data_IF_598636221692
#
_entry.id   IF_598636221692
#
_cell.length_a   1.000
_cell.length_b   1.000
_cell.length_c   1.000
_cell.angle_alpha   90.00
_cell.angle_beta   90.00
_cell.angle_gamma   90.00
#
_symmetry.space_group_name_H-M   'P 1'
#
loop_
_entity.id
_entity.type
_entity.pdbx_description
1 polymer ?
#
# COMPACT_ATOMS: atom_id res chain seq x y z
N UNK A 1 19.65 20.99 -20.50
CA UNK A 1 18.84 20.76 -19.02
C UNK A 1 18.66 18.90 -18.79
N UNK A 2 19.43 18.45 -18.65
CA UNK A 2 19.23 16.71 -17.80
C UNK A 2 18.01 16.87 -17.14
N UNK A 3 17.10 16.07 -17.31
CA UNK A 3 15.69 15.91 -17.05
C UNK A 3 15.88 15.06 -15.93
N UNK A 4 16.06 15.35 -14.58
CA UNK A 4 16.31 14.50 -13.70
C UNK A 4 15.22 13.29 -13.78
N UNK A 5 15.94 11.87 -13.64
CA UNK A 5 15.22 10.86 -13.56
C UNK A 5 14.25 10.55 -12.87
N UNK A 6 13.04 10.33 -13.52
CA UNK A 6 11.58 9.86 -12.70
C UNK A 6 11.86 8.83 -12.24
N UNK A 7 11.93 8.93 -10.46
CA UNK A 7 11.90 7.17 -9.95
C UNK A 7 10.73 7.17 -9.23
N UNK A 8 9.91 6.35 -9.89
CA UNK A 8 8.60 5.91 -9.52
C UNK A 8 8.51 5.51 -8.11
N UNK A 9 9.67 4.51 -8.14
CA UNK A 9 9.68 3.26 -6.83
C UNK A 9 10.40 4.46 -5.72
N UNK A 10 11.17 5.24 -5.63
CA UNK A 10 12.01 5.46 -4.94
C UNK A 10 10.87 6.95 -3.99
N UNK A 11 10.26 7.56 -5.04
CA UNK A 11 8.76 8.03 -4.95
C UNK A 11 7.65 7.46 -3.94
N UNK A 12 7.60 6.03 -4.60
CA UNK A 12 6.46 5.34 -3.88
C UNK A 12 6.94 5.37 -2.13
N UNK A 13 7.92 4.57 -2.23
CA UNK A 13 8.76 4.81 -0.75
C UNK A 13 8.75 5.80 0.03
N UNK A 14 9.44 7.02 -0.57
CA UNK A 14 9.50 8.41 0.46
C UNK A 14 7.94 9.25 0.73
N UNK A 15 6.96 8.63 -0.12
CA UNK A 15 5.52 9.46 0.49
C UNK A 15 5.04 8.36 1.26
N UNK A 16 5.42 7.36 1.65
CA UNK A 16 4.62 6.41 1.99
C UNK A 16 5.41 5.64 3.43
N UNK A 17 6.95 6.33 3.45
CA UNK A 17 8.08 5.67 4.45
C UNK A 17 7.21 5.24 5.87
N UNK A 18 6.69 6.30 6.53
CA UNK A 18 6.18 6.66 7.65
C UNK A 18 5.13 5.60 7.74
N UNK A 19 4.07 5.19 6.67
CA UNK A 19 3.03 4.22 6.85
C UNK A 19 3.67 2.68 6.46
N UNK A 20 4.64 2.49 6.39
CA UNK A 20 5.47 1.30 6.09
C UNK A 20 5.46 0.72 6.97
N UNK A 21 6.31 1.79 7.80
CA UNK A 21 6.37 1.63 9.18
C UNK A 21 6.03 1.28 10.52
N UNK A 22 4.34 1.91 9.59
CA UNK A 22 3.24 1.61 10.56
C UNK A 22 2.22 0.08 10.24
N UNK A 23 3.30 -0.49 9.03
CA UNK A 23 2.49 -1.58 9.05
C UNK A 23 1.46 -1.44 7.40
N UNK A 24 1.75 -0.90 7.01
CA UNK A 24 0.67 -0.41 5.75
C UNK A 24 1.71 -1.38 4.76
N UNK A 25 0.96 -2.16 3.94
CA UNK A 25 1.31 -3.01 3.30
C UNK A 25 0.22 -3.47 1.94
N UNK A 26 0.63 -4.60 1.24
CA UNK A 26 -0.01 -5.58 0.31
C UNK A 26 -1.18 -5.65 0.42
N UNK A 27 -1.77 -5.80 1.83
CA UNK A 27 -3.39 -6.02 1.73
C UNK A 27 -3.97 -4.38 1.59
N UNK A 28 -3.34 -3.33 2.21
CA UNK A 28 -3.66 -1.84 1.79
C UNK A 28 -3.67 -1.80 0.75
N UNK A 29 -2.74 -1.95 -0.40
CA UNK A 29 -3.18 -1.35 -1.48
C UNK A 29 -3.84 -2.14 -2.17
N UNK A 30 -4.11 -3.80 -1.83
CA UNK A 30 -5.56 -4.45 -2.57
C UNK A 30 -6.68 -3.72 -2.24
N UNK A 31 -6.68 -3.79 -1.24
CA UNK A 31 -8.38 -3.02 -0.63
C UNK A 31 -8.33 -1.50 -1.34
N UNK A 32 -7.48 -0.37 -1.34
CA UNK A 32 -7.26 0.61 -2.03
C UNK A 32 -7.54 0.37 -3.43
N UNK A 33 -7.48 -0.31 -4.02
CA UNK A 33 -7.28 -0.53 -5.52
C UNK A 33 -9.16 -1.36 -5.45
N UNK A 34 -9.45 -2.50 -4.80
CA UNK A 34 -10.70 -2.57 -4.62
C UNK A 34 -11.63 -1.55 -4.16
N UNK A 35 -11.74 -0.55 -3.45
CA UNK A 35 -12.29 0.50 -3.32
C UNK A 35 -12.21 1.43 -4.42
N UNK A 36 -11.59 1.79 -5.14
CA UNK A 36 -11.08 2.51 -6.42
C UNK A 36 -12.64 1.98 -7.81
N UNK A 37 -11.73 0.64 -7.58
CA UNK A 37 -13.19 -0.27 -8.56
C UNK A 37 -14.10 -0.27 -8.14
N UNK A 38 -14.70 -0.43 -7.20
CA UNK A 38 -16.08 -0.11 -6.96
C UNK A 38 -16.57 1.27 -6.96
N UNK A 39 -15.69 2.45 -6.47
CA UNK A 39 -16.80 3.41 -6.66
C UNK A 39 -16.60 3.32 -8.23
N UNK A 40 -15.98 3.51 -9.46
CA UNK A 40 -15.85 3.44 -10.37
C UNK A 40 -17.18 2.60 -11.10
N UNK A 41 -17.59 1.43 -10.75
CA UNK A 41 -18.57 1.09 -10.50
C UNK A 41 -20.20 1.48 -10.41
N UNK A 42 -19.85 2.38 -8.71
CA UNK A 42 -21.18 2.99 -8.46
C UNK A 42 -21.69 3.81 -9.37
N UNK A 43 -20.28 4.66 -10.16
CA UNK A 43 -20.87 5.42 -11.50
C UNK A 43 -21.09 5.29 -11.92
N UNK A 44 -21.33 4.04 -12.41
CA UNK A 44 -21.46 3.53 -13.95
C UNK A 44 -20.86 3.63 -15.16
N UNK A 45 -19.38 3.69 -14.41
CA UNK A 45 -18.30 4.28 -15.43
C UNK A 45 -18.14 2.50 -15.96
N UNK A 46 -17.75 2.56 -17.48
CA UNK A 46 -17.74 1.31 -18.38
C UNK A 46 -16.76 0.33 -18.08
N UNK A 47 -16.93 -0.99 -18.52
CA UNK A 47 -15.90 -1.64 -17.59
C UNK A 47 -14.54 -1.78 -18.11
N UNK A 48 -14.41 -1.41 -19.51
CA UNK A 48 -13.16 -1.75 -20.44
C UNK A 48 -12.49 -0.16 -19.78
N UNK A 49 -13.49 0.80 -19.34
CA UNK A 49 -12.23 2.15 -18.92
C UNK A 49 -12.12 1.52 -17.70
N UNK A 50 -12.56 1.38 -16.73
CA UNK A 50 -12.03 0.41 -15.19
C UNK A 50 -10.80 -0.94 -15.24
N UNK A 51 -11.04 -1.32 -16.79
CA UNK A 51 -9.93 -2.41 -17.22
C UNK A 51 -9.14 -1.52 -17.51
N UNK A 52 -8.71 -0.78 -18.04
CA UNK A 52 -7.77 0.36 -18.49
C UNK A 52 -7.12 0.67 -17.11
N UNK A 53 -7.94 1.56 -16.24
CA UNK A 53 -7.19 2.25 -15.10
C UNK A 53 -6.82 1.04 -14.25
N UNK A 54 -6.88 -0.36 -14.40
CA UNK A 54 -6.55 -1.52 -13.42
C UNK A 54 -4.84 -1.50 -14.20
N UNK A 55 -4.86 -1.87 -15.58
CA UNK A 55 -3.76 -1.91 -16.12
C UNK A 55 -2.94 -0.54 -15.69
N UNK A 56 -3.52 0.77 -15.41
CA UNK A 56 -2.02 1.79 -15.14
C UNK A 56 -1.97 1.57 -14.17
N UNK A 57 -2.48 1.13 -13.07
CA UNK A 57 -2.40 0.63 -11.50
C UNK A 57 -1.55 -0.70 -10.98
N UNK A 58 -1.24 -1.50 -11.80
CA UNK A 58 -1.27 -2.87 -11.66
C UNK A 58 0.36 -2.80 -11.39
N UNK A 59 1.41 -2.15 -12.46
CA UNK A 59 2.69 -1.78 -12.41
C UNK A 59 2.93 -1.12 -10.95
N UNK A 60 2.19 -0.64 -10.47
CA UNK A 60 2.20 0.06 -8.68
C UNK A 60 2.66 -0.69 -8.03
N UNK A 61 1.88 -1.63 -8.02
CA UNK A 61 1.87 -2.90 -7.16
C UNK A 61 3.31 -3.50 -6.58
N UNK A 62 4.05 -3.83 -7.21
CA UNK A 62 5.48 -4.62 -7.05
C UNK A 62 6.39 -3.19 -6.05
N UNK A 63 6.15 -2.16 -6.75
CA UNK A 63 6.96 -1.13 -6.43
C UNK A 63 6.57 -0.88 -4.76
N UNK A 64 5.31 -0.75 -4.73
CA UNK A 64 4.57 -0.64 -3.15
C UNK A 64 5.04 -1.92 -2.28
N UNK A 65 4.66 -3.25 -2.99
CA UNK A 65 5.39 -4.36 -1.91
C UNK A 65 6.93 -4.05 -1.81
N UNK A 66 7.96 -3.69 -2.62
CA UNK A 66 9.25 -3.33 -2.51
C UNK A 66 9.76 -1.97 -1.27
N UNK A 67 8.56 -1.05 -1.61
CA UNK A 67 8.67 -0.09 -0.42
C UNK A 67 8.37 -0.56 1.36
N UNK A 68 7.43 -1.56 1.30
CA UNK A 68 6.92 -1.99 2.30
C UNK A 68 7.98 -2.92 3.05
N UNK A 69 8.62 -4.09 2.13
CA UNK A 69 9.71 -5.02 2.17
C UNK A 69 11.17 -4.10 3.01
N UNK A 70 11.64 -3.17 2.31
CA UNK A 70 12.29 -1.96 2.84
C UNK A 70 12.40 -1.62 4.01
N UNK A 71 11.26 -0.79 4.02
CA UNK A 71 10.82 -0.22 5.64
C UNK A 71 10.62 -1.45 6.91
N UNK A 72 10.15 -2.15 6.46
CA UNK A 72 10.71 -3.60 7.57
C UNK A 72 11.30 -3.97 7.71
N UNK A 73 12.75 -4.06 6.32
CA UNK A 73 14.23 -4.44 6.74
C UNK A 73 14.80 -3.39 7.50
N UNK A 74 14.70 -1.97 7.34
CA UNK A 74 15.43 -0.74 7.98
C UNK A 74 15.37 -1.00 9.39
N UNK A 75 13.73 -1.17 9.92
CA UNK A 75 13.31 -1.27 10.99
C UNK A 75 14.11 -2.87 12.11
N UNK A 76 14.14 -3.45 11.49
CA UNK A 76 14.43 -5.11 11.54
C UNK A 76 16.38 -4.53 12.08
N UNK A 77 16.75 -3.79 11.19
CA UNK A 77 18.45 -3.26 10.95
C UNK A 77 18.32 -2.64 12.48
N UNK A 78 17.28 -1.39 13.04
CA UNK A 78 17.88 -0.40 13.69
C UNK A 78 17.60 -1.19 14.88
N UNK A 79 16.94 -2.03 15.23
CA UNK A 79 16.22 -2.84 16.71
C UNK A 79 16.97 -4.09 16.98
N UNK A 80 18.03 -4.37 15.71
CA UNK A 80 18.69 -5.97 15.89
C UNK A 80 18.69 -7.24 16.28
N UNK A 81 17.59 -7.57 16.14
CA UNK A 81 16.61 -8.91 15.59
C UNK A 81 15.64 -9.25 14.62
N UNK A 82 15.97 -10.41 14.19
CA UNK A 82 14.81 -11.33 13.22
C UNK A 82 13.97 -10.92 13.85
N UNK A 83 13.84 -11.67 15.27
CA UNK A 83 11.84 -11.65 15.93
C UNK A 83 11.60 -9.94 15.94
N UNK A 84 12.20 -9.31 15.93
CA UNK A 84 11.15 -7.85 15.41
C UNK A 84 10.57 -7.98 14.12
N UNK A 85 11.23 -8.71 12.88
CA UNK A 85 11.04 -8.70 11.53
C UNK A 85 9.21 -9.56 11.69
N UNK A 86 9.03 -10.40 12.74
CA UNK A 86 7.86 -11.77 13.01
C UNK A 86 7.03 -10.51 13.63
N UNK A 87 7.60 -9.92 14.81
CA UNK A 87 6.75 -9.22 15.74
C UNK A 87 6.27 -7.86 14.86
N UNK A 88 7.13 -7.41 14.53
CA UNK A 88 6.63 -5.99 13.44
C UNK A 88 5.55 -6.35 12.08
N UNK A 89 6.11 -7.44 11.37
CA UNK A 89 4.98 -8.09 10.47
C UNK A 89 4.08 -8.58 11.00
N UNK A 90 3.81 -8.89 12.84
CA UNK A 90 2.86 -9.81 13.24
C UNK A 90 1.92 -9.38 14.26
N UNK A 91 2.65 -7.88 14.68
CA UNK A 91 1.65 -6.94 15.01
C UNK A 91 0.54 -6.68 13.50
N UNK A 92 -0.49 -6.68 13.80
CA UNK A 92 -1.01 -6.69 12.76
C UNK A 92 -1.45 -5.87 11.63
N UNK A 93 -1.74 -5.98 10.64
CA UNK A 93 -1.38 -4.61 9.36
C UNK A 93 -2.19 -3.40 9.55
N UNK A 94 -1.59 -2.30 9.43
CA UNK A 94 -1.94 -0.91 9.59
C UNK A 94 -3.56 -0.70 9.60
N UNK A 95 -4.03 -1.39 8.97
CA UNK A 95 -5.78 -1.54 9.02
C UNK A 95 -6.10 -2.52 10.15
N UNK A 96 -5.30 -3.50 10.70
CA UNK A 96 -5.66 -4.22 11.79
C UNK A 96 -6.08 -3.53 12.64
N UNK A 97 -4.87 -2.34 13.56
CA UNK A 97 -4.28 -1.69 14.21
C UNK A 97 -5.26 -0.36 14.33
N UNK A 98 -6.06 -0.02 13.17
CA UNK A 98 -7.07 1.00 12.97
C UNK A 98 -8.59 0.70 12.96
N UNK A 99 -8.66 -0.79 13.48
CA UNK A 99 -9.99 -1.48 13.89
C UNK A 99 -10.37 -2.12 12.81
N UNK A 100 -9.78 -2.37 11.81
CA UNK A 100 -9.79 -3.58 10.35
C UNK A 100 -10.76 -3.34 9.83
N UNK A 101 -12.08 -4.25 9.43
CA UNK A 101 -12.99 -4.36 8.37
C UNK A 101 -13.79 -3.18 9.07
N UNK A 102 -14.32 -3.45 10.46
CA UNK A 102 -15.50 -2.53 10.68
C UNK A 102 -15.27 -0.78 10.96
N UNK A 103 -13.51 -0.43 10.47
CA UNK A 103 -13.18 0.74 10.73
C UNK A 103 -13.51 1.47 8.74
N UNK A 104 -13.49 0.19 7.98
CA UNK A 104 -13.65 0.63 6.50
C UNK A 104 -14.93 0.32 6.65
N UNK A 105 -16.07 -0.52 7.16
CA UNK A 105 -17.32 -0.18 6.84
C UNK A 105 -18.42 1.29 7.45
N UNK A 106 -17.23 1.93 8.76
CA UNK A 106 -17.79 3.34 9.25
C UNK A 106 -17.52 4.36 8.52
N UNK A 107 -16.98 4.13 7.61
CA UNK A 107 -16.70 5.36 6.65
C UNK A 107 -17.46 5.27 5.43
N UNK A 108 -17.79 4.68 5.18
CA UNK A 108 -18.87 4.50 3.89
C UNK A 108 -20.26 5.02 3.92
N UNK A 109 -20.92 5.18 5.08
CA UNK A 109 -22.45 5.05 5.45
C UNK A 109 -21.96 7.43 5.24
#
# INVERSE_FOLDING_TARGET
IVAKKFDTSERMYRNHERLFRMGLGPKEFDLVVGHLVGALKSFGVPKDLIDEAGEIIAPLRPMFVKGYERATMEIAMEHGSEKAYHEAAGKGSLLERLGGEPAIVATVY
#
